data_IF_649161870869
#
_entry.id   IF_649161870869
#
_cell.length_a   1.000
_cell.length_b   1.000
_cell.length_c   1.000
_cell.angle_alpha   90.00
_cell.angle_beta   90.00
_cell.angle_gamma   90.00
#
_symmetry.space_group_name_H-M   'P 1'
#
loop_
_entity.id
_entity.type
_entity.pdbx_description
1 polymer ?
#
# COMPACT_ATOMS: atom_id res chain seq x y z
N UNK A 1 -12.40 9.42 -19.13
CA UNK A 1 -11.02 9.79 -18.52
C UNK A 1 -10.37 9.44 -17.29
N UNK A 2 -11.15 8.45 -15.92
CA UNK A 2 -11.02 8.78 -14.93
C UNK A 2 -9.93 9.77 -14.17
N UNK A 3 -10.12 10.53 -13.02
CA UNK A 3 -9.34 11.54 -12.88
C UNK A 3 -8.13 10.59 -12.09
N UNK A 4 -7.09 10.77 -12.75
CA UNK A 4 -5.43 10.31 -12.15
C UNK A 4 -5.30 10.21 -10.81
N UNK A 5 -5.63 8.95 -10.25
CA UNK A 5 -5.15 9.09 -8.72
C UNK A 5 -3.99 9.52 -8.28
N UNK A 6 -3.97 10.79 -7.31
CA UNK A 6 -2.77 11.23 -6.70
C UNK A 6 -2.52 10.17 -5.34
N UNK A 7 -2.06 8.80 -5.48
CA UNK A 7 -1.82 8.45 -4.09
C UNK A 7 -0.07 8.94 -3.96
N UNK A 8 -0.32 9.06 -2.40
CA UNK A 8 0.68 9.65 -1.94
C UNK A 8 1.88 8.67 -1.05
N UNK A 9 2.99 8.93 -0.57
CA UNK A 9 3.71 7.59 -0.60
C UNK A 9 3.16 7.65 1.71
N UNK A 10 3.32 6.67 2.20
CA UNK A 10 3.04 6.00 3.60
C UNK A 10 4.42 5.60 4.04
N UNK A 11 4.82 6.64 4.69
CA UNK A 11 6.04 6.01 5.92
C UNK A 11 4.92 4.74 6.88
N UNK A 12 5.73 3.98 7.25
CA UNK A 12 5.38 3.04 8.17
C UNK A 12 6.26 2.74 8.87
N UNK A 13 6.76 3.04 9.89
CA UNK A 13 8.08 3.00 11.22
C UNK A 13 9.23 3.83 10.33
N UNK A 14 10.16 3.28 10.11
CA UNK A 14 11.19 3.40 9.20
C UNK A 14 10.79 2.97 7.98
N UNK A 15 9.88 2.25 7.26
CA UNK A 15 9.80 2.15 6.24
C UNK A 15 9.15 2.94 5.01
N UNK A 16 9.43 3.28 3.71
CA UNK A 16 8.41 4.10 3.05
C UNK A 16 7.96 3.68 1.58
N UNK A 17 6.71 3.43 1.82
CA UNK A 17 6.14 3.04 0.62
C UNK A 17 6.04 3.99 -0.19
N UNK A 18 6.69 4.29 -1.52
CA UNK A 18 6.08 4.91 -2.32
C UNK A 18 4.70 5.10 -3.03
N UNK A 19 4.19 6.09 -3.75
CA UNK A 19 2.82 5.63 -4.07
C UNK A 19 2.60 5.20 -5.09
N UNK A 20 3.38 4.30 -6.33
CA UNK A 20 3.49 4.01 -7.26
C UNK A 20 4.45 3.24 -7.43
N UNK A 21 4.25 1.77 -7.67
CA UNK A 21 5.39 0.56 -8.14
C UNK A 21 4.68 -0.75 -9.72
N UNK A 22 6.25 -0.44 -10.41
CA UNK A 22 6.11 -1.59 -11.27
C UNK A 22 6.46 -2.91 -10.66
N UNK A 23 5.81 -3.68 -10.26
CA UNK A 23 6.50 -5.19 -9.85
C UNK A 23 6.80 -6.03 -11.30
N UNK A 24 8.32 -6.41 -10.49
CA UNK A 24 8.91 -7.55 -11.67
C UNK A 24 7.87 -8.30 -12.94
N UNK A 25 6.87 -8.75 -11.95
CA UNK A 25 6.36 -9.79 -13.34
C UNK A 25 4.95 -8.93 -13.77
N UNK A 26 5.26 -7.70 -13.53
CA UNK A 26 3.76 -7.44 -14.42
C UNK A 26 4.53 -5.81 -15.32
N UNK A 27 3.54 -5.91 -16.08
CA UNK A 27 4.47 -4.71 -17.15
C UNK A 27 3.01 -3.56 -16.96
N UNK A 28 2.10 -4.16 -15.87
CA UNK A 28 1.55 -2.88 -15.43
C UNK A 28 1.82 -1.90 -14.16
N UNK A 29 1.75 -0.47 -14.27
CA UNK A 29 1.79 0.07 -12.92
C UNK A 29 0.55 0.05 -12.19
N UNK A 30 1.48 0.15 -10.65
CA UNK A 30 0.30 -0.09 -9.70
C UNK A 30 0.24 0.67 -8.63
N UNK A 31 -0.79 1.68 -7.91
CA UNK A 31 -1.16 2.86 -7.01
C UNK A 31 -0.94 2.40 -5.66
N UNK A 32 -0.56 2.74 -4.94
CA UNK A 32 -0.42 2.19 -3.04
C UNK A 32 -1.70 2.78 -2.68
N UNK A 33 -2.71 1.63 -2.53
CA UNK A 33 -4.44 1.96 -2.03
C UNK A 33 -4.06 1.97 -0.45
N UNK A 34 -2.81 1.84 0.01
CA UNK A 34 -2.35 1.66 1.88
C UNK A 34 -1.73 0.87 2.35
N UNK A 35 -0.94 1.30 3.66
CA UNK A 35 0.32 0.47 4.26
C UNK A 35 -0.31 0.76 5.47
N UNK A 36 0.33 -0.19 6.61
CA UNK A 36 0.39 -0.29 7.83
C UNK A 36 1.68 -1.26 8.53
N UNK A 37 1.68 -1.24 9.66
CA UNK A 37 2.25 -2.57 10.38
C UNK A 37 1.58 -3.62 10.90
N UNK A 38 2.11 -4.76 10.75
CA UNK A 38 1.70 -6.09 11.29
C UNK A 38 2.47 -6.68 12.51
N UNK A 39 1.67 -7.10 13.06
CA UNK A 39 2.56 -7.08 14.96
C UNK A 39 2.43 -8.09 15.64
N UNK A 40 2.10 -8.35 16.90
CA UNK A 40 1.97 -9.48 17.65
C UNK A 40 1.95 -8.72 19.35
N UNK A 41 1.47 -8.92 20.62
CA UNK A 41 1.26 -8.87 21.31
C UNK A 41 2.27 -9.47 22.07
N UNK A 42 3.77 -9.55 22.90
CA UNK A 42 4.45 -9.97 23.34
C UNK A 42 4.64 -9.47 24.75
N UNK A 43 3.94 -9.88 25.70
CA UNK A 43 4.51 -9.55 27.18
C UNK A 43 3.45 -8.30 27.85
N UNK A 44 2.74 -8.11 27.13
CA UNK A 44 1.74 -6.70 27.19
C UNK A 44 1.70 -5.60 26.30
N UNK A 45 3.33 -5.50 25.08
CA UNK A 45 3.65 -4.61 24.36
C UNK A 45 3.18 -5.05 22.77
N UNK A 46 2.84 -4.22 22.31
CA UNK A 46 2.29 -4.63 20.43
C UNK A 46 3.78 -4.26 19.63
N UNK A 47 4.74 -5.74 19.69
CA UNK A 47 5.60 -5.39 18.77
C UNK A 47 5.37 -5.75 17.32
N UNK A 48 6.08 -4.83 16.46
CA UNK A 48 5.83 -4.65 14.99
C UNK A 48 6.62 -5.55 14.15
N UNK A 49 6.50 -6.26 13.37
CA UNK A 49 7.51 -7.37 12.74
C UNK A 49 7.68 -6.86 11.22
N UNK A 50 6.67 -6.45 10.71
CA UNK A 50 6.44 -6.37 9.26
C UNK A 50 5.40 -5.02 8.82
N UNK A 51 6.66 -4.19 8.02
CA UNK A 51 5.42 -3.43 7.37
C UNK A 51 5.07 -3.51 5.78
N UNK A 52 3.72 -3.58 5.93
CA UNK A 52 2.79 -3.74 5.01
C UNK A 52 2.07 -2.65 3.89
N UNK A 53 2.44 -2.96 2.51
CA UNK A 53 1.67 -2.09 1.37
C UNK A 53 1.50 -2.83 1.11
N UNK A 54 -0.47 -1.92 0.39
CA UNK A 54 -0.96 -2.75 -0.75
C UNK A 54 -1.31 -2.06 -1.95
N UNK A 55 -1.18 -2.53 -3.08
CA UNK A 55 -0.75 -1.97 -4.57
C UNK A 55 -1.97 -2.49 -5.41
N UNK A 56 -2.78 -1.59 -5.65
CA UNK A 56 -4.07 -1.78 -6.64
C UNK A 56 -3.83 -1.36 -8.15
N UNK A 57 -4.34 -1.82 -9.21
CA UNK A 57 -4.49 -1.73 -10.45
C UNK A 57 -5.09 -0.31 -10.38
N UNK A 58 -5.28 0.28 -11.47
CA UNK A 58 -6.03 1.40 -11.73
C UNK A 58 -7.89 1.27 -12.21
N UNK A 59 -7.91 0.47 -12.35
CA UNK A 59 -9.34 -0.71 -12.76
C UNK A 59 -9.60 -0.95 -11.41
N UNK A 60 -8.92 -0.69 -10.27
CA UNK A 60 -9.86 -1.69 -9.39
C UNK A 60 -10.49 -0.47 -8.53
N UNK A 61 -10.41 0.91 -8.85
CA UNK A 61 -11.04 1.97 -8.18
C UNK A 61 -12.68 2.08 -8.75
N UNK A 62 -12.66 1.72 -10.23
CA UNK A 62 -13.91 1.42 -11.12
C UNK A 62 -14.90 0.54 -9.38
N UNK A 63 -14.30 -0.53 -9.67
CA UNK A 63 -14.84 -1.70 -9.52
C UNK A 63 -15.18 -1.44 -7.48
N UNK A 64 -14.54 -0.46 -6.78
CA UNK A 64 -14.65 0.10 -5.33
C UNK A 64 -15.66 1.31 -5.23
N UNK A 65 -15.68 2.26 -6.11
CA UNK A 65 -16.43 2.99 -6.25
C UNK A 65 -18.30 2.56 -6.53
N UNK A 66 -18.83 3.04 -5.32
CA UNK A 66 -20.78 2.32 -4.90
C UNK A 66 -20.85 3.32 -5.30
#
# INVERSE_FOLDING_TARGET
MAPAQTATSVQVESYTFPPTVKPPGSTKTLFLGGAGARGLEIQGKFVKFTAIGVYLEDSAVTSLAC
#
